data_IF_777460315663
#
_entry.id   IF_777460315663
#
_cell.length_a   1.000
_cell.length_b   1.000
_cell.length_c   1.000
_cell.angle_alpha   90.00
_cell.angle_beta   90.00
_cell.angle_gamma   90.00
#
_symmetry.space_group_name_H-M   'P 1'
#
loop_
_entity.id
_entity.type
_entity.pdbx_description
1 polymer ?
#
# COMPACT_ATOMS: atom_id res chain seq x y z
N UNK A 1 4.84 -15.41 -12.14
CA UNK A 1 5.81 -15.67 -13.87
C UNK A 1 4.77 -16.03 -14.67
N UNK A 2 4.66 -15.49 -15.42
CA UNK A 2 4.01 -15.14 -16.95
C UNK A 2 4.97 -15.76 -18.04
N UNK A 3 4.37 -16.46 -18.86
CA UNK A 3 3.98 -17.22 -20.08
C UNK A 3 4.59 -15.86 -21.50
N UNK A 4 6.03 -15.76 -22.18
CA UNK A 4 5.92 -14.50 -22.65
C UNK A 4 4.56 -14.87 -23.81
N UNK A 5 4.12 -14.36 -24.47
CA UNK A 5 3.38 -14.20 -25.80
C UNK A 5 3.79 -14.91 -26.94
N UNK A 6 5.47 -13.92 -26.87
CA UNK A 6 6.34 -14.41 -28.56
C UNK A 6 6.69 -15.25 -28.67
N UNK A 7 7.00 -16.06 -27.68
CA UNK A 7 8.11 -17.49 -27.47
C UNK A 7 7.66 -18.37 -26.75
N UNK A 8 6.48 -18.46 -26.22
CA UNK A 8 6.14 -19.14 -24.99
C UNK A 8 7.23 -19.38 -24.07
N UNK A 9 8.38 -18.96 -23.79
CA UNK A 9 8.97 -19.23 -22.44
C UNK A 9 8.81 -18.04 -21.28
N UNK A 10 9.48 -18.43 -20.16
CA UNK A 10 9.25 -17.65 -18.89
C UNK A 10 9.54 -16.49 -18.87
N UNK A 11 8.90 -15.74 -18.49
CA UNK A 11 8.80 -14.27 -17.78
C UNK A 11 8.94 -14.06 -16.69
N UNK A 12 9.94 -13.09 -16.13
CA UNK A 12 10.43 -12.78 -14.58
C UNK A 12 9.86 -11.52 -14.76
N UNK A 13 8.99 -11.15 -13.53
CA UNK A 13 8.95 -9.79 -12.86
C UNK A 13 10.49 -8.89 -13.16
N UNK A 14 10.46 -7.51 -13.42
CA UNK A 14 11.35 -7.03 -12.64
C UNK A 14 11.16 -5.37 -11.87
N UNK A 15 9.99 -5.23 -12.01
CA UNK A 15 9.10 -4.23 -11.36
C UNK A 15 7.93 -4.31 -10.81
N UNK A 16 7.09 -4.07 -10.13
CA UNK A 16 6.20 -3.42 -9.91
C UNK A 16 5.52 -2.38 -9.12
N UNK A 17 4.29 -1.71 -9.52
CA UNK A 17 4.10 -1.38 -8.76
C UNK A 17 2.67 -0.98 -8.72
N UNK A 18 1.59 0.09 -7.20
CA UNK A 18 0.63 -0.36 -7.28
C UNK A 18 -0.06 0.72 -8.26
N UNK A 19 -0.67 0.69 -9.25
CA UNK A 19 -1.73 1.03 -10.05
C UNK A 19 -2.76 2.76 -9.32
N UNK A 20 -3.23 2.24 -8.42
CA UNK A 20 -4.05 3.42 -8.04
C UNK A 20 -4.28 3.26 -6.17
N UNK A 21 -4.36 4.69 -5.76
CA UNK A 21 -4.29 4.79 -4.37
C UNK A 21 -5.88 4.21 -4.33
N UNK A 22 -6.09 3.48 -3.21
CA UNK A 22 -7.20 3.42 -3.19
C UNK A 22 -9.02 3.71 -3.74
N UNK A 23 -9.43 2.94 -4.16
CA UNK A 23 -9.68 1.65 -3.41
C UNK A 23 -9.75 0.08 -4.14
N UNK A 24 -9.28 0.00 -5.56
CA UNK A 24 -8.79 -0.66 -7.03
C UNK A 24 -7.38 -1.01 -6.24
N UNK A 25 -7.58 -2.07 -5.64
CA UNK A 25 -5.87 -3.02 -5.60
C UNK A 25 -5.33 -3.80 -6.28
N UNK A 26 -4.87 -2.40 -7.60
CA UNK A 26 -5.09 -3.37 -8.66
C UNK A 26 -3.06 -3.24 -9.05
N UNK A 27 -2.47 -4.26 -9.15
CA UNK A 27 -1.04 -3.98 -9.32
C UNK A 27 -0.55 -4.55 -10.37
N UNK A 28 0.25 -3.14 -11.48
CA UNK A 28 0.92 -3.44 -12.43
C UNK A 28 2.26 -4.26 -12.37
N UNK A 29 2.34 -5.09 -13.20
CA UNK A 29 3.91 -5.69 -13.04
C UNK A 29 4.62 -5.93 -14.43
N UNK A 30 5.93 -5.39 -14.22
CA UNK A 30 6.60 -5.04 -15.79
C UNK A 30 7.57 -6.98 -16.07
N UNK A 31 7.24 -7.33 -17.19
CA UNK A 31 7.73 -8.61 -17.33
C UNK A 31 8.88 -8.70 -18.48
N UNK A 32 10.34 -9.33 -17.72
CA UNK A 32 11.40 -9.77 -19.13
C UNK A 32 11.25 -10.82 -19.33
N UNK A 33 11.22 -11.74 -20.46
CA UNK A 33 11.53 -12.75 -20.89
C UNK A 33 12.71 -13.61 -20.68
N UNK A 34 13.09 -14.54 -20.43
CA UNK A 34 14.18 -15.26 -19.40
C UNK A 34 14.82 -15.87 -21.11
N UNK A 35 14.38 -15.98 -22.21
CA UNK A 35 14.71 -16.28 -22.89
C UNK A 35 15.18 -14.68 -23.88
N UNK A 36 17.43 -14.82 -23.96
CA UNK A 36 18.23 -13.85 -24.69
C UNK A 36 17.67 -13.64 -26.60
N UNK A 37 16.93 -14.16 -26.78
CA UNK A 37 17.00 -14.49 -28.44
C UNK A 37 15.89 -13.72 -28.64
N UNK A 38 14.69 -13.58 -27.41
CA UNK A 38 13.24 -13.00 -27.50
C UNK A 38 13.46 -11.87 -26.98
N UNK A 39 14.01 -11.53 -25.65
CA UNK A 39 14.03 -9.85 -25.11
C UNK A 39 12.96 -9.55 -24.48
N UNK A 40 11.88 -10.24 -25.03
CA UNK A 40 10.39 -9.60 -24.74
C UNK A 40 10.00 -8.53 -23.46
N UNK A 41 9.66 -7.72 -23.42
CA UNK A 41 9.35 -7.20 -22.18
C UNK A 41 7.79 -6.32 -22.47
N UNK A 42 7.58 -6.56 -21.56
CA UNK A 42 5.83 -6.26 -21.51
C UNK A 42 4.98 -6.43 -19.99
N UNK A 43 3.59 -5.55 -19.77
CA UNK A 43 2.77 -5.15 -18.90
C UNK A 43 2.12 -5.95 -18.94
N UNK A 44 1.54 -6.31 -17.17
CA UNK A 44 0.21 -6.95 -17.05
C UNK A 44 -0.22 -6.11 -15.81
N UNK A 45 -1.35 -6.25 -16.04
CA UNK A 45 -2.04 -5.74 -14.04
C UNK A 45 -3.18 -6.88 -13.67
N UNK A 46 -2.69 -6.81 -12.63
CA UNK A 46 -3.14 -7.85 -11.49
C UNK A 46 -4.15 -7.24 -10.53
N UNK A 47 -5.74 -7.16 -10.37
CA UNK A 47 -6.94 -6.89 -9.86
C UNK A 47 -7.05 -7.56 -8.31
N UNK A 48 -7.31 -7.13 -7.54
CA UNK A 48 -8.00 -8.19 -6.22
C UNK A 48 -9.60 -7.72 -6.67
N UNK A 49 -9.62 -8.76 -7.03
CA UNK A 49 -11.55 -9.40 -7.15
C UNK A 49 -12.00 -9.48 -6.31
N UNK A 50 -11.90 -10.46 -4.90
CA UNK A 50 -12.42 -11.03 -4.29
C UNK A 50 -12.09 -11.91 -3.18
N UNK A 51 -12.43 -11.82 -1.88
CA UNK A 51 -11.71 -12.31 -1.01
C UNK A 51 -12.83 -13.72 -1.21
N UNK A 52 -12.18 -15.00 -1.02
CA UNK A 52 -13.19 -16.34 -0.93
C UNK A 52 -13.89 -16.83 0.38
N UNK A 53 -12.38 -16.33 0.84
CA UNK A 53 -12.64 -16.87 2.85
C UNK A 53 -12.05 -15.41 3.47
N UNK A 54 -12.83 -14.96 4.66
CA UNK A 54 -11.83 -13.74 5.36
C UNK A 54 -12.31 -14.97 7.01
N UNK A 55 -10.77 -14.65 7.60
CA UNK A 55 -10.41 -14.96 9.16
C UNK A 55 -11.54 -14.07 9.97
N UNK A 56 -12.37 -15.13 10.83
CA UNK A 56 -13.14 -14.57 11.31
C UNK A 56 -12.94 -13.93 12.93
N UNK A 57 -11.77 -13.94 12.88
CA UNK A 57 -11.12 -13.46 14.38
C UNK A 57 -9.92 -13.41 13.56
N UNK A 58 -8.91 -11.68 13.91
CA UNK A 58 -7.70 -11.63 13.80
C UNK A 58 -7.18 -10.94 15.06
N UNK A 59 -6.75 -11.66 15.51
CA UNK A 59 -5.69 -11.87 16.93
C UNK A 59 -4.52 -11.17 16.35
N UNK A 60 -4.09 -10.19 16.49
CA UNK A 60 -2.87 -9.85 16.70
C UNK A 60 -1.57 -10.46 18.04
N UNK A 61 -1.04 -11.10 16.95
CA UNK A 61 0.43 -11.72 18.09
C UNK A 61 1.46 -10.57 18.22
N UNK A 62 1.39 -10.43 19.66
CA UNK A 62 2.77 -9.68 20.39
C UNK A 62 3.56 -10.10 20.15
N UNK A 63 4.60 -9.30 19.69
CA UNK A 63 6.27 -10.43 20.19
C UNK A 63 6.80 -9.46 21.45
N UNK A 64 7.16 -10.58 22.22
CA UNK A 64 7.70 -10.09 23.56
C UNK A 64 8.81 -9.08 23.56
N UNK A 65 8.54 -7.77 23.81
CA UNK A 65 9.44 -7.12 23.64
C UNK A 65 9.51 -6.04 22.77
N UNK A 66 8.24 -5.92 22.18
CA UNK A 66 8.15 -4.76 20.98
C UNK A 66 6.44 -4.08 21.14
N UNK A 67 6.07 -3.23 21.49
CA UNK A 67 5.03 -2.39 21.90
C UNK A 67 3.91 -2.86 20.35
N UNK A 68 2.87 -2.62 20.61
CA UNK A 68 1.65 -2.56 19.62
C UNK A 68 1.44 -1.90 18.40
N UNK A 69 2.03 -1.99 17.43
CA UNK A 69 2.02 -0.96 15.96
C UNK A 69 0.68 0.21 16.01
N UNK A 70 -0.08 0.01 16.90
CA UNK A 70 -0.55 1.28 17.26
C UNK A 70 -0.49 2.31 17.46
N UNK A 71 0.57 2.62 18.03
CA UNK A 71 1.66 3.80 19.34
C UNK A 71 2.18 4.72 18.13
N UNK A 72 1.99 4.45 16.99
CA UNK A 72 2.48 5.17 15.94
C UNK A 72 2.12 6.17 15.31
N UNK A 73 0.52 6.50 15.54
CA UNK A 73 0.10 7.10 14.84
C UNK A 73 -0.55 8.76 15.82
N UNK A 74 -0.42 8.73 16.98
CA UNK A 74 -0.84 10.13 17.86
C UNK A 74 0.49 10.75 18.37
N UNK A 75 0.95 11.38 17.62
CA UNK A 75 1.51 12.71 17.65
C UNK A 75 1.42 13.66 16.85
N UNK A 76 1.05 14.73 16.83
CA UNK A 76 0.68 16.07 16.36
C UNK A 76 -0.51 15.55 15.51
N UNK A 77 -1.82 16.57 16.20
CA UNK A 77 -2.50 17.27 15.92
C UNK A 77 -2.77 18.02 17.09
N UNK A 78 -2.39 19.32 17.24
CA UNK A 78 -3.04 20.29 18.30
C UNK A 78 -3.88 20.62 18.75
N UNK A 79 -4.83 19.85 19.21
CA UNK A 79 -6.49 20.75 19.52
C UNK A 79 -5.95 22.31 19.74
N UNK A 80 -6.62 22.72 18.59
CA UNK A 80 -7.07 24.26 18.98
C UNK A 80 -8.22 23.95 20.04
N UNK A 81 -7.56 24.62 20.81
CA UNK A 81 -8.83 25.07 22.13
C UNK A 81 -9.22 26.49 22.10
N UNK A 82 -10.40 26.44 21.60
CA UNK A 82 -11.05 28.09 21.41
C UNK A 82 -12.02 28.11 23.21
N UNK A 83 -11.50 28.55 24.25
CA UNK A 83 -12.51 28.99 25.20
C UNK A 83 -11.87 30.55 25.61
N UNK A 84 -12.11 31.65 25.32
CA UNK A 84 -11.83 32.70 26.67
C UNK A 84 -12.11 34.26 26.05
N UNK A 85 -13.70 34.84 25.72
CA UNK A 85 -13.49 36.06 26.01
C UNK A 85 -13.79 36.69 27.91
N UNK A 86 -13.17 37.62 27.50
CA UNK A 86 -13.72 38.74 28.61
C UNK A 86 -12.54 40.09 28.95
N UNK A 87 -12.90 41.02 28.25
CA UNK A 87 -13.14 42.08 28.63
C UNK A 87 -11.36 42.84 29.56
N UNK A 88 -11.35 43.81 28.72
CA UNK A 88 -10.49 44.55 29.73
C UNK A 88 -9.54 45.92 28.86
N UNK A 89 -10.35 47.25 28.80
CA UNK A 89 -10.05 48.22 28.23
C UNK A 89 -8.32 48.56 29.05
N UNK A 90 -7.49 49.52 28.23
CA UNK A 90 -6.88 50.43 28.60
C UNK A 90 -6.23 51.08 27.55
N UNK A 91 -7.03 52.43 26.82
CA UNK A 91 -6.69 53.80 26.31
C UNK A 91 -4.84 53.92 26.92
N UNK A 92 -4.03 54.28 25.38
CA UNK A 92 -3.10 55.55 25.68
C UNK A 92 -3.17 55.71 23.74
#
# INVERSE_FOLDING_TARGET
MFRCTRCGSVAHVRTSYPATIQPTNTVIRYYQCTNINCSHTFVTGEEFIRSVATPRTINPVTLPGQGTQLDFIDDTIPDDENEGDNGGNFLA
#
